data_IF_884900793517
#
_entry.id   IF_884900793517
#
_cell.length_a   1.000
_cell.length_b   1.000
_cell.length_c   1.000
_cell.angle_alpha   90.00
_cell.angle_beta   90.00
_cell.angle_gamma   90.00
#
_symmetry.space_group_name_H-M   'P 1'
#
loop_
_entity.id
_entity.type
_entity.pdbx_description
1 polymer ?
#
# COMPACT_ATOMS: atom_id res chain seq x y z
N UNK A 1 24.43 -8.18 -23.84
CA UNK A 1 23.56 -8.20 -24.04
C UNK A 1 22.77 -8.48 -23.36
N UNK A 2 22.90 -8.75 -22.14
CA UNK A 2 22.15 -8.97 -21.42
C UNK A 2 21.00 -8.03 -21.25
N UNK A 3 21.32 -7.25 -21.67
CA UNK A 3 20.62 -6.40 -21.13
C UNK A 3 19.25 -6.41 -21.64
N UNK A 4 19.29 -7.45 -22.40
CA UNK A 4 18.40 -7.13 -22.83
C UNK A 4 17.47 -7.63 -22.18
N UNK A 5 17.54 -8.45 -21.66
CA UNK A 5 16.90 -8.64 -20.90
C UNK A 5 15.62 -8.24 -20.86
N UNK A 6 15.68 -8.39 -21.07
CA UNK A 6 14.54 -7.81 -20.59
C UNK A 6 13.19 -7.10 -20.78
N UNK A 7 12.43 -7.13 -21.14
CA UNK A 7 11.23 -6.51 -21.39
C UNK A 7 10.93 -5.68 -20.06
N UNK A 8 10.21 -5.33 -19.66
CA UNK A 8 9.66 -4.93 -18.42
C UNK A 8 8.71 -5.64 -17.96
N UNK A 9 8.82 -6.26 -16.72
CA UNK A 9 8.25 -7.19 -16.50
C UNK A 9 8.43 -8.25 -16.42
N UNK A 10 9.70 -8.97 -17.27
CA UNK A 10 9.76 -10.29 -17.19
C UNK A 10 10.74 -10.91 -16.39
N UNK A 11 11.47 -9.53 -15.55
CA UNK A 11 12.38 -10.21 -15.05
C UNK A 11 12.83 -9.72 -13.23
N UNK A 12 11.59 -8.89 -13.09
CA UNK A 12 12.21 -8.64 -12.07
C UNK A 12 10.83 -7.40 -11.67
N UNK A 13 10.79 -7.00 -10.55
CA UNK A 13 9.74 -6.52 -10.45
C UNK A 13 9.88 -4.74 -11.11
N UNK A 14 8.94 -3.91 -11.59
CA UNK A 14 8.95 -2.73 -11.60
C UNK A 14 9.62 -1.27 -10.72
N UNK A 15 9.94 -0.23 -10.83
CA UNK A 15 9.85 0.27 -10.14
C UNK A 15 9.03 0.77 -9.46
N UNK A 16 7.47 0.75 -9.69
CA UNK A 16 6.87 1.16 -8.38
C UNK A 16 6.31 0.10 -7.41
N UNK A 17 6.58 -1.57 -8.26
CA UNK A 17 6.45 -2.55 -7.49
C UNK A 17 7.49 -2.28 -6.00
N UNK A 18 9.24 -2.01 -6.72
CA UNK A 18 9.48 -2.56 -6.11
C UNK A 18 9.68 -0.84 -4.93
N UNK A 19 9.16 0.19 -4.76
CA UNK A 19 8.95 1.09 -4.16
C UNK A 19 8.00 0.75 -3.11
N UNK A 20 7.00 0.14 -4.05
CA UNK A 20 5.40 0.14 -2.94
C UNK A 20 6.04 -1.20 -1.93
N UNK A 21 6.38 -2.28 -2.50
CA UNK A 21 7.20 -3.13 -1.21
C UNK A 21 8.01 -2.41 0.28
N UNK A 22 8.66 -1.47 -0.47
CA UNK A 22 9.85 -0.90 0.58
C UNK A 22 8.77 0.01 1.18
N UNK A 23 7.58 0.42 0.94
CA UNK A 23 6.80 1.60 1.51
C UNK A 23 6.05 0.53 2.84
N UNK A 24 6.09 -0.64 2.30
CA UNK A 24 5.30 -1.70 2.87
C UNK A 24 5.87 -2.33 3.98
N UNK A 25 7.21 -2.44 3.55
CA UNK A 25 7.92 -2.83 4.71
C UNK A 25 8.61 -1.85 6.02
N UNK A 26 8.40 -0.78 5.41
CA UNK A 26 8.61 0.34 6.41
C UNK A 26 6.99 0.89 7.13
N UNK A 27 5.82 0.58 6.66
CA UNK A 27 4.42 0.81 7.13
C UNK A 27 4.79 -0.21 8.28
N UNK A 28 5.09 -1.37 8.28
CA UNK A 28 4.54 -2.92 8.85
C UNK A 28 5.92 -2.55 9.89
N UNK A 29 7.11 -1.78 9.64
CA UNK A 29 8.40 -1.59 10.87
C UNK A 29 7.27 -0.52 12.19
N UNK A 30 6.89 0.70 11.47
CA UNK A 30 6.07 1.60 11.92
C UNK A 30 5.21 1.08 13.10
N UNK A 31 4.12 -0.12 12.43
CA UNK A 31 3.18 -0.70 13.27
C UNK A 31 3.70 -1.59 14.31
N UNK A 32 4.72 -2.56 13.91
CA UNK A 32 5.38 -3.45 14.58
C UNK A 32 5.80 -2.66 16.05
N UNK A 33 6.73 -1.77 15.89
CA UNK A 33 7.38 -1.24 17.02
C UNK A 33 6.97 0.14 16.87
N UNK A 34 6.04 0.56 16.84
CA UNK A 34 5.00 1.88 17.83
C UNK A 34 6.02 3.02 17.59
N UNK A 35 6.48 3.47 16.15
CA UNK A 35 7.20 4.47 15.66
C UNK A 35 6.45 5.24 14.44
N UNK A 36 7.32 6.48 14.40
CA UNK A 36 6.82 7.38 13.34
C UNK A 36 7.90 7.06 12.28
N UNK A 37 7.64 8.06 10.98
CA UNK A 37 8.29 7.85 9.71
C UNK A 37 9.97 8.49 10.35
N UNK A 38 9.87 8.95 11.32
CA UNK A 38 11.54 10.06 11.37
C UNK A 38 11.64 8.79 11.99
N UNK A 39 11.26 8.16 12.60
CA UNK A 39 12.33 7.13 13.27
C UNK A 39 12.71 5.92 12.15
N UNK A 40 11.91 5.43 11.67
CA UNK A 40 11.41 4.66 10.61
C UNK A 40 12.47 4.74 9.55
N UNK A 41 11.93 5.42 8.97
CA UNK A 41 13.19 5.78 7.62
C UNK A 41 14.39 5.54 7.81
N UNK A 42 15.46 6.55 8.81
CA UNK A 42 16.63 6.36 9.17
C UNK A 42 16.92 4.28 9.40
N UNK A 43 16.01 4.54 9.74
CA UNK A 43 16.22 2.49 10.46
C UNK A 43 16.02 1.72 9.68
N UNK A 44 15.11 2.06 8.44
CA UNK A 44 14.77 0.78 7.26
C UNK A 44 15.80 1.31 6.29
N UNK A 45 16.39 2.36 6.38
CA UNK A 45 17.97 2.61 5.39
C UNK A 45 19.28 1.77 5.73
N UNK A 46 19.03 1.50 6.25
CA UNK A 46 20.04 0.76 7.23
C UNK A 46 20.12 -0.86 7.07
N UNK A 47 18.83 -1.09 6.92
CA UNK A 47 18.77 -2.50 6.64
C UNK A 47 18.34 -2.95 5.27
N UNK A 48 18.56 -2.18 4.28
CA UNK A 48 17.30 -1.82 3.03
C UNK A 48 18.49 -1.29 2.19
N UNK A 49 18.99 -1.93 0.57
CA UNK A 49 18.89 -0.82 -0.30
C UNK A 49 17.86 0.18 -0.48
N UNK A 50 18.58 1.20 -0.91
CA UNK A 50 17.50 2.59 -1.21
C UNK A 50 16.18 2.43 -2.16
N UNK A 51 15.23 2.67 -1.84
CA UNK A 51 14.26 2.56 -3.03
C UNK A 51 14.66 3.51 -3.81
N UNK A 52 14.12 2.75 -5.42
CA UNK A 52 14.08 2.90 -6.80
C UNK A 52 13.49 4.53 -7.14
N UNK A 53 12.33 4.97 -6.24
CA UNK A 53 11.86 5.91 -6.38
C UNK A 53 11.82 6.59 -4.61
N UNK A 54 13.05 7.11 -4.37
CA UNK A 54 13.23 7.37 -2.89
C UNK A 54 11.96 8.77 -2.46
N UNK A 55 11.65 9.77 -3.41
CA UNK A 55 10.82 10.84 -3.43
C UNK A 55 9.41 10.11 -2.93
N UNK A 56 9.06 9.08 -3.78
CA UNK A 56 7.32 8.31 -3.83
C UNK A 56 7.37 7.43 -2.67
N UNK A 57 8.80 6.97 -2.12
CA UNK A 57 8.72 6.23 -1.09
C UNK A 57 8.16 7.18 0.18
N UNK A 58 9.06 8.05 0.65
CA UNK A 58 9.19 9.04 1.57
C UNK A 58 7.91 9.44 1.58
N UNK A 59 7.12 10.03 0.56
CA UNK A 59 5.90 10.53 0.34
C UNK A 59 4.73 9.94 1.09
N UNK A 60 5.35 8.70 0.64
CA UNK A 60 3.89 7.91 0.63
C UNK A 60 3.98 7.22 2.13
N UNK A 61 5.09 7.06 2.61
CA UNK A 61 5.39 6.76 4.48
C UNK A 61 4.55 7.58 4.71
N UNK A 62 5.14 8.68 4.67
CA UNK A 62 4.37 9.89 5.71
C UNK A 62 2.97 10.45 5.35
N UNK A 63 2.54 10.24 3.83
CA UNK A 63 1.50 10.38 3.84
C UNK A 63 0.38 9.58 4.49
N UNK A 64 0.32 8.13 4.48
CA UNK A 64 -0.04 7.07 5.16
C UNK A 64 -0.30 6.97 6.81
N UNK A 65 1.30 7.78 6.97
CA UNK A 65 1.17 7.91 8.52
C UNK A 65 0.30 8.98 9.35
N UNK A 66 0.11 9.98 8.12
CA UNK A 66 -0.50 11.56 8.37
C UNK A 66 -1.98 11.58 8.45
N UNK A 67 -2.58 10.32 7.48
CA UNK A 67 -3.71 10.42 7.58
C UNK A 67 -4.44 8.86 7.65
N UNK A 68 -3.29 8.13 8.80
CA UNK A 68 -3.87 6.69 9.24
C UNK A 68 -5.26 6.91 9.35
N UNK A 69 -5.87 8.02 10.60
CA UNK A 69 -7.11 7.58 11.06
C UNK A 69 -8.16 7.72 9.73
N UNK A 70 -7.92 8.44 9.05
CA UNK A 70 -9.39 8.51 7.24
C UNK A 70 -8.90 6.93 7.17
N UNK A 71 -7.67 6.80 6.67
CA UNK A 71 -7.22 5.61 5.90
C UNK A 71 -7.47 4.35 6.86
N UNK A 72 -7.83 4.14 8.00
CA UNK A 72 -8.32 2.96 9.05
C UNK A 72 -9.82 3.22 8.74
N UNK A 73 -10.24 4.40 8.95
CA UNK A 73 -11.96 4.41 8.77
C UNK A 73 -12.88 4.11 7.22
N UNK A 74 -11.83 4.25 6.20
CA UNK A 74 -12.14 3.98 5.04
C UNK A 74 -12.20 2.30 4.70
N UNK A 75 -11.17 1.44 5.81
CA UNK A 75 -10.72 0.39 5.56
C UNK A 75 -11.74 -0.71 5.97
N UNK A 76 -12.12 0.04 7.80
CA UNK A 76 -13.28 -0.29 8.37
C UNK A 76 -14.58 -0.01 7.68
N UNK A 77 -14.73 1.03 6.69
CA UNK A 77 -16.20 0.98 6.16
C UNK A 77 -16.16 -0.28 4.54
N UNK A 78 -14.98 -0.68 4.36
CA UNK A 78 -14.96 -1.11 3.04
C UNK A 78 -15.44 -3.10 4.05
N UNK A 79 -14.53 -2.99 4.75
CA UNK A 79 -14.42 -4.24 5.47
C UNK A 79 -15.36 -5.05 6.20
N UNK A 80 -16.71 -4.85 6.39
CA UNK A 80 -17.68 -4.60 7.11
C UNK A 80 -17.59 -5.42 7.99
N UNK A 81 -17.18 -7.16 7.61
CA UNK A 81 -16.88 -7.96 9.29
C UNK A 81 -15.89 -8.35 9.26
N UNK A 82 -14.75 -7.38 9.38
CA UNK A 82 -13.81 -7.44 10.36
C UNK A 82 -12.68 -6.13 10.53
N UNK A 83 -12.27 -5.80 11.86
CA UNK A 83 -11.86 -4.81 12.25
C UNK A 83 -10.02 -4.52 12.03
N UNK A 84 -10.01 -3.29 11.58
CA UNK A 84 -8.57 -2.89 11.19
C UNK A 84 -7.75 -3.34 12.16
N UNK A 85 -8.07 -3.17 13.76
CA UNK A 85 -7.11 -3.27 14.86
C UNK A 85 -6.88 -5.24 14.65
N UNK A 86 -7.73 -5.76 14.60
CA UNK A 86 -7.98 -7.16 14.66
C UNK A 86 -6.94 -7.68 13.00
N UNK A 87 -6.47 -7.42 11.94
CA UNK A 87 -5.76 -7.43 10.97
C UNK A 87 -4.61 -7.94 11.45
N UNK A 88 -4.04 -8.98 10.81
CA UNK A 88 -2.48 -9.00 10.41
C UNK A 88 -1.63 -7.83 10.46
N UNK A 89 -0.71 -7.53 10.90
CA UNK A 89 0.21 -6.08 10.84
C UNK A 89 0.53 -6.47 9.11
N UNK A 90 0.57 -7.67 8.47
CA UNK A 90 0.93 -7.85 7.12
C UNK A 90 -0.30 -7.50 6.25
N UNK A 91 -1.29 -7.89 6.29
CA UNK A 91 -2.56 -7.41 5.62
C UNK A 91 -3.22 -6.13 5.96
N UNK A 92 -2.91 -5.95 7.92
CA UNK A 92 -3.41 -4.11 7.39
C UNK A 92 -2.64 -3.12 7.19
N UNK A 93 -1.35 -3.34 6.78
CA UNK A 93 -0.42 -2.82 6.26
C UNK A 93 -0.35 -2.54 4.68
N UNK A 94 -0.70 -3.53 4.41
CA UNK A 94 -0.63 -3.68 2.74
C UNK A 94 -1.99 -2.77 2.57
N UNK A 95 -3.21 -2.82 3.06
CA UNK A 95 -4.13 -2.34 3.05
C UNK A 95 -4.77 -0.74 3.39
N UNK A 96 -3.34 -0.33 4.15
CA UNK A 96 -3.29 1.05 4.60
C UNK A 96 -3.11 1.69 2.90
N UNK A 97 -1.72 1.03 2.60
CA UNK A 97 -0.98 1.06 1.24
C UNK A 97 -1.77 1.41 0.27
N UNK A 98 -2.36 0.36 0.55
CA UNK A 98 -3.79 0.50 -1.00
C UNK A 98 -4.84 1.25 -0.66
N UNK A 99 -4.99 1.73 0.43
CA UNK A 99 -6.38 2.23 0.37
C UNK A 99 -5.53 4.47 0.42
N UNK A 100 -4.48 3.90 0.79
CA UNK A 100 -3.92 5.30 0.49
C UNK A 100 -3.89 5.71 -0.81
N UNK A 101 -3.27 4.79 -1.53
CA UNK A 101 -2.65 5.38 -3.19
C UNK A 101 -4.67 5.16 -4.00
N UNK A 102 -5.30 4.64 -3.50
CA UNK A 102 -7.08 4.89 -4.15
C UNK A 102 -7.70 5.63 -3.67
N UNK A 103 -7.30 6.80 -2.64
CA UNK A 103 -8.07 7.71 -1.83
C UNK A 103 -7.46 9.14 -2.19
N UNK A 104 -6.25 9.25 -1.84
CA UNK A 104 -5.23 10.55 -1.84
C UNK A 104 -4.61 10.20 -2.63
N UNK A 105 -4.09 9.61 -3.54
CA UNK A 105 -2.88 9.73 -3.73
C UNK A 105 -2.31 9.43 -5.08
N UNK A 106 -2.75 9.58 -5.95
CA UNK A 106 -1.30 9.27 -6.64
C UNK A 106 -2.11 9.30 -7.74
N UNK A 107 -1.23 9.06 -8.94
CA UNK A 107 -1.56 9.01 -10.40
C UNK A 107 -1.45 7.55 -10.70
N UNK A 108 -1.27 6.74 -9.97
CA UNK A 108 -1.04 5.45 -10.13
C UNK A 108 -2.84 4.95 -10.60
N UNK A 109 -3.25 4.36 -11.54
CA UNK A 109 -4.40 3.73 -12.07
C UNK A 109 -4.82 2.88 -10.88
N UNK A 110 -6.02 2.88 -10.24
CA UNK A 110 -6.68 1.77 -9.54
C UNK A 110 -6.68 0.21 -9.66
N UNK A 111 -6.47 -0.19 -10.71
CA UNK A 111 -6.53 -1.05 -11.07
C UNK A 111 -4.70 -1.98 -10.65
N UNK A 112 -4.04 -0.84 -10.82
CA UNK A 112 -2.57 -1.00 -10.64
C UNK A 112 -2.25 -1.06 -9.18
N UNK A 113 -2.62 -0.16 -8.51
CA UNK A 113 -2.85 -0.15 -7.26
C UNK A 113 -3.21 -1.71 -6.54
N UNK A 114 -4.52 -1.77 -6.72
CA UNK A 114 -4.70 -3.10 -6.27
C UNK A 114 -4.08 -4.11 -6.94
N UNK A 115 -3.15 -4.18 -7.97
CA UNK A 115 -3.07 -5.43 -8.27
C UNK A 115 -1.38 -5.54 -7.51
N UNK A 116 -0.87 -4.51 -7.17
CA UNK A 116 0.42 -4.95 -6.83
C UNK A 116 0.39 -4.51 -4.93
N UNK A 117 -0.67 -4.10 -4.42
CA UNK A 117 -1.22 -4.65 -3.13
C UNK A 117 -1.43 -5.93 -2.65
N UNK A 118 -2.27 -6.95 -3.99
CA UNK A 118 -2.45 -8.49 -3.66
C UNK A 118 -1.01 -8.76 -3.84
N UNK A 119 0.36 -8.57 -4.86
CA UNK A 119 0.97 -9.56 -4.87
C UNK A 119 1.65 -9.26 -3.78
N UNK A 120 1.83 -7.99 -2.84
CA UNK A 120 2.28 -7.75 -1.72
C UNK A 120 1.74 -8.82 -0.64
N UNK A 121 0.46 -9.20 -0.85
CA UNK A 121 0.28 -10.23 -0.03
C UNK A 121 0.00 -11.73 -0.15
N UNK A 122 -0.07 -11.80 -1.45
CA UNK A 122 0.49 -13.40 -1.73
C UNK A 122 1.86 -13.34 -1.82
N UNK A 123 3.04 -12.66 -1.15
CA UNK A 123 4.04 -12.76 -1.01
C UNK A 123 4.58 -12.75 0.49
N UNK A 124 3.75 -11.79 1.14
CA UNK A 124 4.49 -11.88 2.57
C UNK A 124 3.14 -12.04 3.71
N UNK A 125 2.01 -12.17 3.00
CA UNK A 125 0.39 -13.03 3.95
C UNK A 125 0.55 -14.46 4.07
N UNK A 126 -0.37 -14.62 4.18
CA UNK A 126 -1.24 -15.78 4.19
C UNK A 126 -2.01 -16.45 2.86
N UNK A 127 -1.94 -17.63 2.73
CA UNK A 127 -2.96 -18.14 1.35
C UNK A 127 -4.20 -17.29 1.44
N UNK A 128 -4.71 -16.74 2.28
CA UNK A 128 -6.01 -16.01 1.92
C UNK A 128 -5.87 -14.47 1.67
N UNK A 129 -4.24 -14.14 2.05
CA UNK A 129 -4.34 -12.27 2.02
C UNK A 129 -4.59 -12.18 0.43
N UNK A 130 -4.15 -12.39 -0.48
CA UNK A 130 -4.66 -11.98 -1.49
C UNK A 130 -5.93 -11.65 -2.48
N UNK A 131 -6.59 -12.95 -1.65
CA UNK A 131 -8.08 -12.32 -1.86
C UNK A 131 -8.85 -11.63 -1.15
N UNK A 132 -8.67 -11.56 0.33
CA UNK A 132 -8.89 -10.91 1.24
C UNK A 132 -8.86 -9.17 0.73
N UNK A 133 -7.24 -9.06 0.36
CA UNK A 133 -6.69 -7.56 0.18
C UNK A 133 -7.59 -7.34 -0.98
N UNK A 134 -7.47 -7.72 -2.00
CA UNK A 134 -8.18 -7.65 -3.36
C UNK A 134 -9.76 -7.44 -2.98
N UNK A 135 -10.66 -8.45 -2.29
CA UNK A 135 -11.55 -8.21 -2.16
C UNK A 135 -12.27 -6.46 -1.07
N UNK A 136 -11.27 -6.41 -0.31
CA UNK A 136 -11.65 -5.16 0.42
C UNK A 136 -11.14 -3.80 -0.80
N UNK A 137 -10.11 -3.95 -1.11
CA UNK A 137 -9.56 -2.88 -1.69
C UNK A 137 -10.53 -2.44 -3.33
N UNK A 138 -11.01 -3.72 -3.37
CA UNK A 138 -11.92 -3.22 -4.21
C UNK A 138 -13.28 -2.17 -3.92
N UNK A 139 -13.54 -3.10 -2.89
CA UNK A 139 -14.62 -2.12 -1.96
C UNK A 139 -14.33 -0.76 -1.91
N UNK A 140 -12.74 -0.33 -1.31
CA UNK A 140 -12.38 0.66 -1.16
C UNK A 140 -12.61 1.43 -2.54
N UNK A 141 -12.29 0.81 -3.33
CA UNK A 141 -12.25 2.04 -4.83
C UNK A 141 -13.68 2.18 -5.02
N UNK A 142 -14.82 1.74 -4.73
CA UNK A 142 -16.00 1.86 -5.29
C UNK A 142 -16.75 2.95 -4.27
N UNK A 143 -16.15 3.12 -2.96
CA UNK A 143 -16.47 3.93 -1.88
C UNK A 143 -16.16 5.47 -2.33
N UNK A 144 -14.93 5.25 -2.88
CA UNK A 144 -13.88 6.86 -3.42
C UNK A 144 -15.07 7.12 -4.28
N UNK A 145 -14.92 6.13 -5.74
CA UNK A 145 -15.69 6.18 -6.66
C UNK A 145 -16.81 7.05 -6.34
N UNK A 146 -17.50 6.51 -5.84
CA UNK A 146 -19.48 6.94 -4.74
C UNK A 146 -18.67 8.24 -4.25
N UNK A 147 -17.55 8.73 -3.64
CA UNK A 147 -17.78 10.15 -2.84
C UNK A 147 -17.43 10.86 -3.82
N UNK A 148 -16.52 10.75 -4.87
CA UNK A 148 -15.83 11.66 -5.97
C UNK A 148 -17.06 12.18 -6.95
N UNK A 149 -17.94 11.23 -6.99
CA UNK A 149 -18.98 11.57 -7.89
C UNK A 149 -20.04 12.30 -7.46
N UNK A 150 -20.16 12.09 -5.81
CA UNK A 150 -21.44 12.88 -5.30
C UNK A 150 -20.68 14.37 -5.13
N UNK A 151 -19.29 14.84 -4.58
CA UNK A 151 -18.74 15.90 -4.61
C UNK A 151 -18.58 16.50 -6.07
N UNK A 152 -18.53 15.80 -7.15
CA UNK A 152 -18.60 16.47 -8.53
C UNK A 152 -19.87 16.87 -9.00
N UNK A 153 -21.12 16.58 -8.42
CA UNK A 153 -22.22 16.71 -8.46
C UNK A 153 -23.20 17.93 -8.21
N UNK A 154 -22.14 18.37 -7.10
CA UNK A 154 -22.85 19.38 -6.05
C UNK A 154 -22.23 20.72 -6.66
#
# INVERSE_FOLDING_TARGET
>A
AGCERGGPGENGPSVLSESMEKVFQTLFMMDALGVGPDEAIPLFALASDPPSDAGYYAETVRGVWERHEEIDALIGEAAEHWRVARMTLVDRNILRLGAYELSLGSDIPFAVAINEAVELGKRFGSEESGAFINGILDRVSEIVREKTTAEGSA
#
